data_IF_926490626164
#
_entry.id   IF_926490626164
#
_cell.length_a   1.000
_cell.length_b   1.000
_cell.length_c   1.000
_cell.angle_alpha   90.00
_cell.angle_beta   90.00
_cell.angle_gamma   90.00
#
_symmetry.space_group_name_H-M   'P 1'
#
loop_
_entity.id
_entity.type
_entity.pdbx_description
1 polymer ?
#
# COMPACT_ATOMS: atom_id res chain seq x y z
N UNK A 1 -38.99 -40.54 -12.38
CA UNK A 1 -38.33 -41.72 -12.20
C UNK A 1 -39.73 -42.37 -10.92
N UNK A 2 -39.76 -41.54 -10.05
CA UNK A 2 -40.47 -42.60 -8.45
C UNK A 2 -41.62 -42.33 -8.81
N UNK A 3 -42.04 -41.48 -9.60
CA UNK A 3 -43.66 -41.93 -9.98
C UNK A 3 -43.62 -43.26 -10.70
N UNK A 4 -42.91 -43.50 -11.86
CA UNK A 4 -43.08 -44.54 -13.08
C UNK A 4 -42.76 -45.65 -11.82
N UNK A 5 -41.91 -45.28 -10.93
CA UNK A 5 -41.63 -46.61 -10.28
C UNK A 5 -42.57 -47.50 -9.41
N UNK A 6 -42.91 -46.19 -8.79
CA UNK A 6 -43.82 -46.70 -7.87
C UNK A 6 -45.39 -47.31 -8.74
N UNK A 7 -45.53 -46.57 -10.05
CA UNK A 7 -46.86 -47.17 -11.07
C UNK A 7 -46.51 -48.58 -11.52
N UNK A 8 -44.84 -48.96 -11.33
CA UNK A 8 -44.45 -50.42 -11.98
C UNK A 8 -44.53 -51.10 -10.68
N UNK A 9 -44.08 -50.77 -9.67
CA UNK A 9 -44.27 -52.09 -8.19
C UNK A 9 -45.86 -51.84 -8.10
N UNK A 10 -46.84 -51.21 -7.96
CA UNK A 10 -47.91 -51.54 -7.94
C UNK A 10 -48.66 -52.64 -8.90
N UNK A 11 -48.13 -51.98 -10.26
CA UNK A 11 -48.08 -53.38 -11.14
C UNK A 11 -48.01 -54.70 -10.87
N UNK A 12 -46.44 -55.02 -10.18
CA UNK A 12 -45.86 -55.80 -9.55
C UNK A 12 -47.02 -56.74 -8.84
N UNK A 13 -46.74 -55.89 -7.90
CA UNK A 13 -47.77 -56.08 -6.92
C UNK A 13 -49.34 -57.02 -6.82
N UNK A 14 -49.59 -56.43 -7.67
CA UNK A 14 -51.32 -56.48 -8.19
C UNK A 14 -51.17 -57.95 -8.92
N UNK A 15 -50.41 -58.17 -9.41
CA UNK A 15 -49.99 -59.44 -10.27
C UNK A 15 -51.53 -59.60 -11.06
N UNK A 16 -52.70 -59.27 -11.31
CA UNK A 16 -53.74 -59.88 -11.74
C UNK A 16 -53.92 -59.34 -13.25
N UNK A 17 -53.92 -60.52 -13.85
CA UNK A 17 -53.94 -60.61 -15.52
C UNK A 17 -52.97 -60.17 -16.63
N UNK A 18 -51.62 -60.54 -15.97
CA UNK A 18 -50.38 -60.10 -16.21
C UNK A 18 -49.61 -61.75 -16.42
N UNK A 19 -48.99 -61.58 -17.86
CA UNK A 19 -48.67 -62.96 -18.35
C UNK A 19 -47.28 -62.80 -17.35
N UNK A 20 -46.67 -64.26 -17.23
CA UNK A 20 -45.68 -64.63 -16.55
C UNK A 20 -44.31 -63.58 -16.89
N UNK A 21 -44.38 -63.49 -18.46
CA UNK A 21 -42.80 -62.96 -18.70
C UNK A 21 -43.34 -61.71 -18.50
N UNK A 22 -44.45 -60.56 -19.19
CA UNK A 22 -44.89 -59.50 -18.50
C UNK A 22 -44.23 -59.05 -17.07
N UNK A 23 -44.46 -60.29 -16.00
CA UNK A 23 -44.37 -59.96 -14.91
C UNK A 23 -42.42 -60.08 -14.28
N UNK A 24 -41.80 -60.99 -15.10
CA UNK A 24 -40.95 -60.57 -15.19
C UNK A 24 -39.76 -59.31 -15.90
N UNK A 25 -40.48 -58.93 -16.79
CA UNK A 25 -40.01 -57.53 -17.28
C UNK A 25 -40.32 -56.39 -16.19
N UNK A 26 -41.36 -56.33 -16.34
CA UNK A 26 -41.55 -55.08 -14.86
C UNK A 26 -40.84 -55.31 -13.64
N UNK A 27 -40.26 -56.31 -13.33
CA UNK A 27 -39.59 -56.79 -12.18
C UNK A 27 -38.04 -56.31 -12.66
N UNK A 28 -37.76 -56.20 -14.17
CA UNK A 28 -36.42 -56.16 -14.46
C UNK A 28 -36.45 -54.51 -14.47
N UNK A 29 -37.31 -54.12 -15.12
CA UNK A 29 -37.66 -52.61 -15.08
C UNK A 29 -38.05 -51.42 -13.76
N UNK A 30 -38.63 -52.10 -13.08
CA UNK A 30 -38.63 -51.74 -11.23
C UNK A 30 -36.93 -51.70 -10.73
N UNK A 31 -36.08 -52.69 -10.94
CA UNK A 31 -34.85 -52.92 -10.57
C UNK A 31 -33.83 -51.95 -10.91
N UNK A 32 -33.99 -51.54 -12.20
CA UNK A 32 -33.19 -50.48 -13.21
C UNK A 32 -33.53 -49.11 -12.97
N UNK A 33 -35.03 -48.82 -12.51
CA UNK A 33 -35.77 -47.71 -11.85
C UNK A 33 -35.02 -47.21 -10.63
N UNK A 34 -34.86 -47.91 -9.71
CA UNK A 34 -34.44 -48.24 -8.68
C UNK A 34 -32.70 -47.51 -8.64
N UNK A 35 -32.65 -48.81 -9.19
CA UNK A 35 -30.65 -48.62 -9.52
C UNK A 35 -30.25 -46.96 -10.18
N UNK A 36 -31.13 -46.41 -10.97
CA UNK A 36 -30.85 -44.81 -11.55
C UNK A 36 -31.24 -44.37 -10.62
N UNK A 37 -32.30 -44.59 -9.73
CA UNK A 37 -33.20 -43.50 -8.48
C UNK A 37 -31.32 -43.41 -7.54
N UNK A 38 -31.18 -44.49 -7.40
CA UNK A 38 -30.01 -44.33 -6.88
C UNK A 38 -28.90 -43.51 -6.79
N UNK A 39 -28.54 -43.99 -8.20
CA UNK A 39 -27.48 -42.94 -8.74
C UNK A 39 -27.52 -41.33 -8.60
N UNK A 40 -28.76 -41.20 -8.95
CA UNK A 40 -29.21 -39.25 -9.04
C UNK A 40 -28.93 -39.30 -7.84
N UNK A 41 -29.58 -40.10 -6.85
CA UNK A 41 -29.35 -39.04 -5.24
C UNK A 41 -28.05 -39.47 -4.91
N UNK A 42 -27.00 -40.28 -5.52
CA UNK A 42 -25.73 -40.12 -5.34
C UNK A 42 -25.64 -38.68 -5.76
N UNK A 43 -25.75 -38.74 -6.87
CA UNK A 43 -25.32 -37.23 -8.01
C UNK A 43 -25.96 -35.78 -7.22
N UNK A 44 -27.16 -35.60 -6.52
CA UNK A 44 -27.59 -35.16 -5.93
C UNK A 44 -26.93 -34.63 -4.78
N UNK A 45 -26.74 -35.46 -3.74
CA UNK A 45 -25.65 -35.37 -2.45
C UNK A 45 -24.48 -34.65 -3.06
N UNK A 46 -23.83 -35.49 -3.46
CA UNK A 46 -22.37 -34.75 -4.27
C UNK A 46 -22.19 -33.52 -4.97
N UNK A 47 -23.82 -32.75 -5.63
CA UNK A 47 -24.36 -31.21 -6.00
C UNK A 47 -24.10 -30.63 -4.53
N UNK A 48 -25.10 -31.32 -3.61
CA UNK A 48 -24.97 -30.18 -2.08
C UNK A 48 -23.85 -30.30 -1.25
N UNK A 49 -23.06 -31.34 -1.40
CA UNK A 49 -21.74 -30.57 -0.67
C UNK A 49 -20.93 -29.81 -1.47
N UNK A 50 -20.91 -29.97 -2.60
CA UNK A 50 -20.31 -28.83 -3.65
C UNK A 50 -21.00 -27.17 -3.36
N UNK A 51 -22.10 -27.33 -3.34
CA UNK A 51 -22.57 -26.22 -2.85
C UNK A 51 -22.72 -26.02 -1.49
N UNK A 52 -22.91 -26.38 -0.77
CA UNK A 52 -22.46 -26.01 1.02
C UNK A 52 -20.85 -25.47 1.28
N UNK A 53 -20.05 -25.81 0.73
CA UNK A 53 -18.57 -25.85 0.55
C UNK A 53 -18.62 -24.54 0.15
N UNK A 54 -18.65 -24.40 -1.70
CA UNK A 54 -18.95 -23.02 -2.41
C UNK A 54 -19.42 -21.93 -1.40
N UNK A 55 -20.57 -21.88 -0.92
CA UNK A 55 -21.31 -21.28 -0.11
C UNK A 55 -20.42 -20.73 1.19
N UNK A 56 -19.54 -21.35 1.95
CA UNK A 56 -18.99 -21.34 2.91
C UNK A 56 -18.07 -20.02 2.69
N UNK A 57 -17.44 -20.88 1.69
CA UNK A 57 -16.34 -20.30 1.20
C UNK A 57 -16.17 -18.86 0.51
N UNK A 58 -17.59 -18.75 -0.23
CA UNK A 58 -18.14 -16.63 -0.49
C UNK A 58 -18.43 -16.20 0.99
N UNK A 59 -18.89 -16.89 1.80
CA UNK A 59 -19.24 -16.28 3.14
C UNK A 59 -17.87 -15.86 3.59
N UNK A 60 -16.79 -16.66 3.53
CA UNK A 60 -15.34 -16.36 4.54
C UNK A 60 -14.83 -15.24 3.24
N UNK A 61 -14.66 -15.22 1.96
CA UNK A 61 -14.15 -14.26 0.90
C UNK A 61 -15.26 -13.14 1.58
N UNK A 62 -15.87 -12.57 1.62
CA UNK A 62 -17.13 -11.79 2.05
C UNK A 62 -16.51 -10.93 2.65
N UNK A 63 -16.76 -11.74 3.80
CA UNK A 63 -16.05 -11.13 5.23
C UNK A 63 -14.49 -10.79 5.38
N UNK A 64 -13.53 -11.58 4.10
CA UNK A 64 -12.26 -10.98 4.16
C UNK A 64 -11.78 -9.83 3.02
N UNK A 65 -12.84 -9.39 2.34
CA UNK A 65 -12.91 -8.34 1.64
C UNK A 65 -13.53 -6.84 2.65
N UNK A 66 -14.79 -7.21 2.93
CA UNK A 66 -14.97 -6.39 3.78
C UNK A 66 -13.85 -5.89 5.20
N UNK A 67 -13.06 -7.01 5.52
CA UNK A 67 -12.07 -6.22 6.54
C UNK A 67 -11.21 -5.64 5.97
N UNK A 68 -10.58 -5.74 4.50
CA UNK A 68 -9.93 -5.15 3.79
C UNK A 68 -10.18 -4.12 3.43
N UNK A 69 -11.06 -3.89 3.25
CA UNK A 69 -11.95 -2.49 3.13
C UNK A 69 -11.96 -1.63 3.58
N UNK A 70 -12.05 -1.71 4.95
CA UNK A 70 -12.16 -0.97 6.26
C UNK A 70 -10.64 -0.80 6.46
N UNK A 71 -9.87 -1.85 6.51
CA UNK A 71 -8.02 -1.03 6.73
C UNK A 71 -7.92 -0.66 5.26
N UNK A 72 -8.23 -0.52 4.47
CA UNK A 72 -7.65 0.37 3.42
C UNK A 72 -8.25 1.71 3.61
N UNK A 73 -9.55 2.22 3.62
CA UNK A 73 -10.51 3.08 4.27
C UNK A 73 -9.63 4.06 5.37
N UNK A 74 -9.08 3.08 6.31
CA UNK A 74 -8.32 4.05 7.09
C UNK A 74 -7.18 4.07 7.04
N UNK A 75 -6.47 3.56 6.31
CA UNK A 75 -4.98 3.83 5.69
C UNK A 75 -4.89 4.95 5.09
N UNK A 76 -5.81 4.99 4.06
CA UNK A 76 -6.17 6.16 3.12
C UNK A 76 -6.31 7.23 3.89
N UNK A 77 -7.44 7.48 4.67
CA UNK A 77 -7.71 8.66 5.88
C UNK A 77 -6.63 9.03 6.39
N UNK A 78 -5.37 8.13 7.09
CA UNK A 78 -4.67 8.72 7.59
C UNK A 78 -3.43 8.85 7.14
N UNK A 79 -2.73 8.72 5.71
CA UNK A 79 -2.48 8.99 4.97
C UNK A 79 -2.62 10.51 4.20
N UNK A 80 -3.82 10.29 3.80
CA UNK A 80 -4.52 12.05 3.54
C UNK A 80 -4.30 12.73 4.51
N UNK A 81 -4.39 12.56 5.64
CA UNK A 81 -4.26 13.89 6.87
C UNK A 81 -3.17 13.80 6.75
N UNK A 82 -1.97 12.77 7.35
CA UNK A 82 -0.56 13.08 6.98
C UNK A 82 -0.11 14.41 6.16
N UNK A 83 -0.93 13.64 4.65
CA UNK A 83 -0.12 14.68 3.38
C UNK A 83 -0.35 16.06 3.70
N UNK A 84 -1.85 16.43 3.84
CA UNK A 84 -2.41 17.38 4.54
C UNK A 84 -1.73 18.57 5.42
N UNK A 85 -0.90 17.70 6.46
CA UNK A 85 -0.32 18.54 7.45
C UNK A 85 1.21 18.86 6.43
N UNK A 86 1.59 18.11 6.47
CA UNK A 86 2.44 18.64 4.82
C UNK A 86 3.13 19.25 4.36
N UNK A 87 1.63 19.32 3.65
CA UNK A 87 1.58 20.31 2.93
C UNK A 87 1.25 21.65 3.12
N UNK A 88 0.70 21.65 4.23
CA UNK A 88 0.41 23.22 4.85
C UNK A 88 1.95 23.21 5.47
N UNK A 89 2.25 22.45 6.47
CA UNK A 89 3.56 22.81 6.73
C UNK A 89 4.76 23.44 5.63
N UNK A 90 4.62 22.81 4.38
CA UNK A 90 5.57 23.20 3.19
C UNK A 90 5.10 24.66 2.48
N UNK A 91 3.72 24.83 2.33
CA UNK A 91 3.16 26.16 2.14
C UNK A 91 3.83 27.21 3.14
N UNK A 92 3.55 26.79 4.59
CA UNK A 92 3.57 28.17 5.62
C UNK A 92 5.54 28.39 5.22
N UNK A 93 5.97 27.42 5.28
CA UNK A 93 7.85 27.58 4.97
C UNK A 93 8.35 28.31 3.73
N UNK A 94 7.22 28.25 2.75
CA UNK A 94 7.68 28.56 1.54
C UNK A 94 7.15 29.74 1.73
N UNK A 95 6.60 30.54 1.92
CA UNK A 95 5.80 31.77 2.63
C UNK A 95 6.74 32.53 3.30
N UNK A 96 7.36 31.75 4.76
CA UNK A 96 8.05 32.40 5.54
C UNK A 96 9.13 32.92 4.87
N UNK A 97 9.94 31.90 3.98
CA UNK A 97 10.81 31.90 2.99
C UNK A 97 11.01 32.94 2.10
N UNK A 98 9.95 33.38 1.53
CA UNK A 98 9.75 34.52 0.29
C UNK A 98 10.10 35.61 1.43
N UNK A 99 9.31 35.72 2.57
CA UNK A 99 9.77 36.71 3.27
C UNK A 99 11.16 36.99 3.84
N UNK A 100 12.18 35.68 4.42
CA UNK A 100 12.92 36.29 4.45
C UNK A 100 13.92 36.57 2.94
N UNK A 101 13.78 35.80 1.98
CA UNK A 101 14.43 36.46 0.99
C UNK A 101 14.39 37.32 0.55
N UNK A 102 12.91 38.36 0.42
CA UNK A 102 12.95 39.62 -0.11
C UNK A 102 14.03 40.57 0.90
N UNK A 103 14.44 40.47 1.95
CA UNK A 103 15.59 41.21 2.92
C UNK A 103 16.86 41.00 2.58
N UNK A 104 16.73 39.87 1.71
CA UNK A 104 18.43 39.41 1.36
C UNK A 104 18.96 39.65 0.00
N UNK A 105 20.27 40.76 -0.12
CA UNK A 105 21.02 41.17 -1.29
C UNK A 105 20.23 40.21 -2.95
N UNK A 106 20.05 39.82 -3.87
CA UNK A 106 19.40 39.01 -4.66
C UNK A 106 20.76 38.54 -5.39
N UNK A 107 22.05 39.23 -5.51
CA UNK A 107 23.21 38.47 -5.66
C UNK A 107 23.90 37.54 -4.82
N UNK A 108 23.70 37.18 -3.67
CA UNK A 108 23.79 36.46 -2.56
C UNK A 108 22.95 35.44 -2.37
N UNK A 109 21.73 35.26 -3.05
CA UNK A 109 20.72 34.84 -3.02
C UNK A 109 20.58 33.49 -3.60
N UNK A 110 21.08 34.33 -5.06
CA UNK A 110 21.64 33.65 -6.15
C UNK A 110 22.70 32.83 -6.24
N UNK A 111 23.53 32.98 -5.37
CA UNK A 111 25.12 32.48 -5.15
C UNK A 111 24.46 31.38 -3.72
N UNK A 112 23.70 31.51 -3.40
CA UNK A 112 22.95 30.31 -2.12
C UNK A 112 22.58 29.38 -2.97
N UNK A 113 21.49 29.79 -3.60
CA UNK A 113 20.37 28.65 -4.66
C UNK A 113 21.86 28.05 -5.57
N UNK A 114 22.54 28.83 -6.09
CA UNK A 114 23.73 27.82 -7.11
C UNK A 114 24.28 26.54 -6.20
N UNK A 115 24.76 27.06 -4.58
CA UNK A 115 25.43 25.98 -3.99
C UNK A 115 24.59 25.37 -3.71
N UNK A 116 23.18 25.53 -2.81
CA UNK A 116 22.22 24.60 -2.53
C UNK A 116 21.91 23.36 -3.52
N UNK A 117 21.88 23.98 -4.48
CA UNK A 117 21.45 22.57 -5.52
C UNK A 117 22.67 21.88 -5.88
N UNK A 118 23.43 22.26 -6.18
CA UNK A 118 24.99 21.37 -5.78
C UNK A 118 25.27 20.55 -4.80
N UNK A 119 24.67 21.09 -3.57
CA UNK A 119 25.18 20.59 -2.03
C UNK A 119 24.18 19.87 -1.40
N UNK A 120 23.34 19.05 -1.91
CA UNK A 120 22.45 18.52 -1.34
C UNK A 120 21.26 19.35 -0.44
N UNK A 121 20.89 20.64 -1.26
CA UNK A 121 19.97 21.90 -0.20
C UNK A 121 20.32 22.32 0.90
N UNK A 122 21.16 22.13 0.66
CA UNK A 122 22.20 23.18 2.25
C UNK A 122 23.32 24.11 1.50
N UNK A 123 23.26 25.72 1.13
CA UNK A 123 24.05 26.35 0.36
C UNK A 123 24.97 27.11 1.35
N UNK A 124 24.59 26.99 3.02
CA UNK A 124 25.40 27.83 3.83
C UNK A 124 25.46 27.25 4.83
N UNK A 125 26.47 26.92 5.46
CA UNK A 125 26.83 26.15 6.83
C UNK A 125 27.03 27.29 7.88
N UNK A 126 27.04 26.98 9.38
CA UNK A 126 27.39 27.29 10.16
C UNK A 126 29.27 27.37 10.52
N UNK A 127 29.56 28.07 10.26
CA UNK A 127 30.94 28.03 11.37
C UNK A 127 31.20 27.68 12.06
N UNK A 128 31.40 26.57 13.19
CA UNK A 128 31.70 26.13 14.61
C UNK A 128 32.63 25.88 15.08
N UNK A 129 33.48 26.56 16.00
CA UNK A 129 35.03 26.19 16.01
C UNK A 129 35.82 25.77 15.32
N UNK A 130 35.98 26.26 14.22
CA UNK A 130 37.19 26.22 13.10
C UNK A 130 36.47 24.98 11.99
N UNK A 131 34.86 24.19 12.08
CA UNK A 131 34.42 23.74 11.89
C UNK A 131 33.41 24.15 10.92
N UNK A 132 33.38 23.52 9.28
CA UNK A 132 31.94 23.83 8.68
C UNK A 132 30.95 22.47 9.27
N UNK A 133 29.84 23.86 9.93
CA UNK A 133 28.74 22.35 9.92
C UNK A 133 28.15 21.89 8.66
N UNK A 134 28.07 21.98 7.09
CA UNK A 134 27.62 21.58 6.33
C UNK A 134 28.63 20.32 5.91
N UNK A 135 29.71 20.57 6.02
CA UNK A 135 30.56 19.50 5.24
C UNK A 135 31.35 18.09 6.83
N UNK A 136 31.21 18.77 7.71
CA UNK A 136 31.61 18.33 9.27
C UNK A 136 33.24 18.43 8.78
N UNK A 137 34.12 19.39 8.33
CA UNK A 137 35.60 19.23 8.20
C UNK A 137 35.79 20.40 9.30
N UNK A 138 37.02 20.42 9.50
CA UNK A 138 37.88 21.28 10.11
C UNK A 138 38.38 22.40 8.97
N UNK A 139 38.65 23.51 9.35
CA UNK A 139 39.29 24.12 8.30
C UNK A 139 40.64 24.49 8.49
N UNK A 140 41.64 24.27 7.68
CA UNK A 140 43.18 24.29 8.24
C UNK A 140 43.31 25.70 8.68
N UNK A 141 44.38 26.24 9.36
CA UNK A 141 45.12 27.72 9.40
C UNK A 141 45.36 28.40 8.82
N UNK A 142 45.37 28.14 7.22
CA UNK A 142 45.67 29.17 6.27
C UNK A 142 43.90 29.84 5.99
N UNK A 143 43.01 29.15 5.83
CA UNK A 143 41.59 29.29 5.63
C UNK A 143 41.03 30.06 6.93
N UNK A 144 41.35 29.40 8.16
CA UNK A 144 40.89 30.31 9.22
C UNK A 144 41.64 31.42 9.10
N UNK A 145 42.39 32.16 8.90
CA UNK A 145 43.44 33.70 8.80
C UNK A 145 42.63 33.96 7.90
N UNK A 146 42.68 33.29 6.66
CA UNK A 146 41.54 34.54 5.98
C UNK A 146 40.52 35.12 6.20
N UNK A 147 39.74 34.03 6.91
CA UNK A 147 38.29 34.11 7.26
C UNK A 147 38.43 34.90 8.28
N UNK A 148 39.29 35.31 8.94
CA UNK A 148 39.43 36.06 10.45
C UNK A 148 40.19 37.67 9.69
N UNK A 149 40.83 37.70 8.37
CA UNK A 149 41.12 38.93 7.81
C UNK A 149 40.11 39.63 6.96
N UNK A 150 38.99 38.95 6.64
CA UNK A 150 38.21 39.04 5.68
C UNK A 150 36.63 40.25 6.79
N UNK A 151 36.77 40.87 5.58
CA UNK A 151 35.61 42.08 6.12
C UNK A 151 34.44 41.39 6.79
N UNK A 152 33.59 42.08 7.56
CA UNK A 152 32.31 41.71 8.45
C UNK A 152 31.29 41.14 7.45
N UNK A 153 31.02 41.34 6.05
CA UNK A 153 30.11 41.90 5.37
C UNK A 153 30.60 41.17 3.75
N UNK A 154 31.83 41.03 3.76
CA UNK A 154 32.24 39.84 2.76
C UNK A 154 31.93 38.37 3.24
N UNK A 155 31.39 37.94 1.99
CA UNK A 155 31.27 36.31 1.64
C UNK A 155 32.09 35.58 1.73
N UNK A 156 32.24 34.68 2.70
CA UNK A 156 33.19 34.04 2.66
C UNK A 156 32.67 32.40 2.18
N UNK A 157 33.70 31.61 1.81
CA UNK A 157 33.14 29.92 1.30
C UNK A 157 34.06 29.00 1.38
N UNK A 158 33.70 28.15 2.17
CA UNK A 158 34.53 26.81 2.83
C UNK A 158 35.31 26.46 1.51
N UNK A 159 36.56 25.88 1.59
CA UNK A 159 37.50 25.83 0.10
C UNK A 159 36.95 23.97 -0.48
N UNK A 160 36.67 22.83 0.41
CA UNK A 160 36.52 21.78 0.32
C UNK A 160 35.44 21.51 -0.47
N UNK A 161 34.08 22.03 0.27
CA UNK A 161 32.30 21.94 -0.08
C UNK A 161 31.86 23.27 -0.54
N UNK A 162 32.21 24.15 -1.05
CA UNK A 162 32.20 25.40 -1.50
C UNK A 162 30.67 26.06 -0.68
N UNK A 163 30.46 25.68 0.34
CA UNK A 163 29.54 26.13 1.08
C UNK A 163 29.42 27.75 1.66
N UNK A 164 28.78 28.65 1.64
CA UNK A 164 28.72 30.20 1.99
C UNK A 164 29.01 29.62 3.95
N UNK A 165 30.11 30.28 4.44
CA UNK A 165 30.51 30.15 5.75
C UNK A 165 29.40 30.91 6.33
N UNK A 166 28.45 31.16 7.36
CA UNK A 166 28.49 31.99 8.45
C UNK A 166 29.03 31.99 9.55
N UNK A 167 29.35 33.31 9.72
CA UNK A 167 30.49 33.36 10.84
C UNK A 167 29.82 33.95 12.00
N UNK A 168 29.70 33.61 13.40
CA UNK A 168 29.23 33.69 14.45
C UNK A 168 29.82 33.83 15.58
N UNK A 169 29.45 34.19 16.72
CA UNK A 169 30.41 34.50 17.99
C UNK A 169 30.62 32.64 18.30
N UNK A 170 30.45 31.87 18.25
CA UNK A 170 30.97 30.44 18.26
C UNK A 170 31.75 29.95 17.11
N UNK A 171 31.98 30.65 16.14
CA UNK A 171 33.03 30.29 15.28
C UNK A 171 34.49 29.92 15.62
N UNK A 172 34.75 30.22 16.89
CA UNK A 172 36.63 29.67 17.03
C UNK A 172 37.70 30.38 16.48
N UNK A 173 37.21 31.61 15.82
CA UNK A 173 37.81 32.63 14.63
C UNK A 173 37.88 33.85 15.47
#
# INVERSE_FOLDING_TARGET
MRQRAARDQQRLDSGAGISARDLANLQSEVVSLAKRQGDLEDVVLEVMERLEAAQERVTELTQRVSALEAKLTDATARRDAATNEIDTDVAKIAKDRELIVASVPADLIALYEKIRVKQGGVGAARLYQRRCEGCRLELDMAEVNEIKAAARDQVVRHENCGRILVRTADSGI
#
